data_IF_516407102247
#
_entry.id   IF_516407102247
#
_cell.length_a   1.000
_cell.length_b   1.000
_cell.length_c   1.000
_cell.angle_alpha   90.00
_cell.angle_beta   90.00
_cell.angle_gamma   90.00
#
_symmetry.space_group_name_H-M   'P 1'
#
loop_
_entity.id
_entity.type
_entity.pdbx_description
1 polymer ?
#
# COMPACT_ATOMS: atom_id res chain seq x y z
N UNK A 1 -54.05 34.57 -20.55
CA UNK A 1 -53.19 34.45 -19.43
C UNK A 1 -52.32 33.64 -19.77
N UNK A 2 -50.45 33.94 -19.95
CA UNK A 2 -49.64 32.70 -20.08
C UNK A 2 -49.21 32.25 -18.50
N UNK A 3 -49.05 31.45 -17.97
CA UNK A 3 -48.28 30.96 -16.93
C UNK A 3 -46.86 30.79 -17.44
N UNK A 4 -45.81 31.70 -17.19
CA UNK A 4 -44.53 31.68 -16.94
C UNK A 4 -44.00 30.13 -15.68
N UNK A 5 -43.76 29.65 -15.97
CA UNK A 5 -43.03 29.11 -14.94
C UNK A 5 -41.64 29.29 -14.98
N UNK A 6 -41.01 29.90 -13.73
CA UNK A 6 -39.39 30.22 -13.59
C UNK A 6 -38.95 28.93 -13.03
N UNK A 7 -37.64 28.42 -13.48
CA UNK A 7 -36.51 27.30 -13.07
C UNK A 7 -35.84 27.83 -12.39
N UNK A 8 -35.64 27.64 -11.13
CA UNK A 8 -34.93 28.12 -10.27
C UNK A 8 -34.04 27.61 -10.66
N UNK A 9 -32.69 28.02 -10.61
CA UNK A 9 -31.30 28.08 -10.83
C UNK A 9 -30.76 27.49 -9.38
N UNK A 10 -30.59 26.62 -8.89
CA UNK A 10 -29.43 25.98 -7.74
C UNK A 10 -28.62 26.40 -7.89
N UNK A 11 -28.04 27.35 -7.53
CA UNK A 11 -26.50 28.21 -7.62
C UNK A 11 -25.43 26.77 -7.15
N UNK A 12 -24.76 26.42 -7.50
CA UNK A 12 -23.78 25.31 -6.81
C UNK A 12 -23.25 26.51 -6.16
N UNK A 13 -22.96 26.15 -5.01
CA UNK A 13 -22.25 26.81 -3.65
C UNK A 13 -20.75 25.74 -4.01
N UNK A 14 -19.75 27.15 -4.26
CA UNK A 14 -18.64 27.02 -4.72
C UNK A 14 -17.90 25.63 -3.46
N UNK A 15 -17.36 25.00 -3.80
CA UNK A 15 -16.47 23.83 -2.35
C UNK A 15 -16.12 24.75 -2.41
N UNK A 16 -15.28 25.43 -0.74
CA UNK A 16 -14.36 25.60 -0.17
C UNK A 16 -12.54 25.40 -0.69
N UNK A 17 -12.36 25.89 -1.68
CA UNK A 17 -10.75 25.99 -1.63
C UNK A 17 -10.17 25.73 -0.24
N UNK A 18 -9.70 24.17 0.16
CA UNK A 18 -9.24 24.50 1.26
C UNK A 18 -7.89 24.73 1.04
N UNK A 19 -7.81 25.84 2.22
CA UNK A 19 -6.97 27.15 2.27
C UNK A 19 -5.56 25.93 2.83
N UNK A 20 -4.58 25.49 1.92
CA UNK A 20 -3.49 25.17 1.96
C UNK A 20 -2.49 25.54 2.52
N UNK A 21 -2.18 25.34 4.23
CA UNK A 21 -1.80 25.77 5.16
C UNK A 21 -0.19 26.13 4.47
N UNK A 22 0.36 26.93 4.68
CA UNK A 22 1.96 27.44 4.48
C UNK A 22 2.31 26.87 5.85
N UNK A 23 3.08 25.97 5.96
CA UNK A 23 3.30 25.10 6.78
C UNK A 23 4.67 24.86 5.96
N UNK A 24 5.40 25.81 7.22
CA UNK A 24 7.25 25.31 7.21
C UNK A 24 7.70 23.80 8.00
N UNK A 25 7.00 23.05 9.17
CA UNK A 25 7.46 21.80 8.96
C UNK A 25 6.16 21.37 9.48
N UNK A 26 6.25 19.68 9.65
CA UNK A 26 4.70 18.80 9.98
C UNK A 26 5.65 18.27 10.96
N UNK A 27 4.28 18.15 12.36
CA UNK A 27 4.84 17.14 12.89
C UNK A 27 3.05 15.82 13.39
N UNK A 28 3.51 14.67 13.88
CA UNK A 28 2.81 13.73 13.70
C UNK A 28 2.31 13.56 15.14
N UNK A 29 1.09 12.49 15.82
CA UNK A 29 0.80 12.03 17.00
C UNK A 29 1.93 11.04 17.46
N UNK A 30 2.06 11.01 18.94
CA UNK A 30 3.04 9.80 19.35
C UNK A 30 4.07 10.83 20.44
N UNK A 31 4.69 10.07 21.37
CA UNK A 31 5.76 10.80 21.98
C UNK A 31 6.74 11.29 21.71
N UNK A 32 7.38 12.70 21.78
CA UNK A 32 8.34 13.18 21.15
C UNK A 32 8.21 12.87 19.47
N UNK A 33 7.68 13.19 18.93
CA UNK A 33 7.72 13.10 17.22
C UNK A 33 8.47 13.74 16.17
N UNK A 34 9.05 14.61 16.77
CA UNK A 34 9.96 15.43 15.93
C UNK A 34 9.34 16.23 14.98
N UNK A 35 10.14 16.60 14.40
CA UNK A 35 9.30 17.34 13.09
C UNK A 35 10.00 17.01 11.70
N UNK A 36 9.15 17.16 10.63
CA UNK A 36 8.99 16.97 9.37
C UNK A 36 9.67 17.56 8.09
N UNK A 37 10.54 18.40 7.42
CA UNK A 37 10.34 19.66 6.39
C UNK A 37 9.49 19.10 5.46
N UNK A 38 9.31 18.46 5.14
CA UNK A 38 8.36 17.68 3.55
C UNK A 38 7.18 16.87 3.69
N UNK A 39 5.99 17.18 3.52
CA UNK A 39 5.00 16.29 3.63
C UNK A 39 4.35 16.05 2.17
N UNK A 40 3.63 14.79 1.86
CA UNK A 40 3.08 14.50 0.47
C UNK A 40 1.87 13.24 0.68
N UNK A 41 0.68 13.48 0.13
CA UNK A 41 -0.29 12.89 0.31
C UNK A 41 -0.69 12.50 -1.14
N UNK A 42 -1.24 11.26 -1.42
CA UNK A 42 -2.00 10.76 -2.67
C UNK A 42 -2.95 10.28 -2.21
N UNK A 43 -4.03 10.47 -3.03
CA UNK A 43 -5.61 9.56 -2.84
C UNK A 43 -5.69 9.09 -3.43
N UNK A 44 -6.04 8.01 -3.40
CA UNK A 44 -6.61 7.15 -4.78
C UNK A 44 -8.11 7.21 -4.60
N UNK A 45 -8.80 6.95 -3.85
CA UNK A 45 -10.24 7.86 -4.00
C UNK A 45 -10.68 8.89 -4.78
N UNK A 46 -11.81 8.83 -5.29
CA UNK A 46 -12.46 9.45 -7.06
C UNK A 46 -11.23 10.04 -7.77
N UNK A 47 -10.27 8.96 -8.11
CA UNK A 47 -9.62 8.91 -8.89
C UNK A 47 -10.35 7.79 -10.76
N UNK A 48 -10.46 8.78 -11.52
CA UNK A 48 -11.52 8.58 -12.75
C UNK A 48 -11.04 7.06 -12.93
N UNK A 49 -12.14 5.90 -13.42
CA UNK A 49 -11.67 5.15 -14.18
C UNK A 49 -11.61 4.99 -15.79
N UNK A 50 -11.24 5.93 -16.51
CA UNK A 50 -11.10 5.92 -17.51
C UNK A 50 -9.78 6.41 -18.02
N UNK A 51 -9.17 6.02 -19.28
CA UNK A 51 -7.29 6.23 -19.29
C UNK A 51 -6.76 7.41 -20.02
N UNK A 52 -8.12 8.11 -19.99
CA UNK A 52 -7.33 9.68 -20.38
C UNK A 52 -7.74 10.34 -19.20
N UNK A 53 -8.86 10.63 -18.90
CA UNK A 53 -8.50 11.38 -17.68
C UNK A 53 -7.82 11.17 -16.29
N UNK A 54 -7.51 9.72 -16.30
CA UNK A 54 -6.56 9.48 -15.39
C UNK A 54 -4.78 9.69 -15.92
N UNK A 55 -5.16 9.92 -16.87
CA UNK A 55 -3.23 10.53 -17.08
C UNK A 55 -3.32 11.85 -16.67
N UNK A 56 -3.93 12.70 -16.72
CA UNK A 56 -3.88 14.09 -16.10
C UNK A 56 -4.74 14.50 -14.47
N UNK A 57 -4.75 12.68 -13.71
CA UNK A 57 -5.45 13.32 -12.61
C UNK A 57 -4.16 13.60 -11.34
N UNK A 58 -4.69 14.67 -10.97
CA UNK A 58 -4.06 15.07 -9.53
C UNK A 58 -4.39 14.28 -8.20
N UNK A 59 -3.53 13.76 -7.37
CA UNK A 59 -3.88 12.71 -6.16
C UNK A 59 -3.98 13.54 -4.98
N UNK A 60 -4.34 14.70 -5.11
CA UNK A 60 -4.88 15.66 -4.44
C UNK A 60 -5.86 14.91 -3.07
N UNK A 61 -5.84 15.21 -1.74
CA UNK A 61 -6.55 14.58 -0.50
C UNK A 61 -7.93 15.41 -1.09
N UNK A 62 -8.65 14.14 -1.04
CA UNK A 62 -10.17 14.35 -1.69
C UNK A 62 -10.81 15.13 -0.36
N UNK A 63 -11.71 16.03 -1.17
CA UNK A 63 -12.34 16.57 -0.12
C UNK A 63 -14.11 16.25 0.42
N UNK A 64 -15.06 16.63 1.15
CA UNK A 64 -16.57 15.52 1.07
C UNK A 64 -16.61 15.90 0.48
N UNK A 65 -16.81 14.16 -0.40
CA UNK A 65 -17.40 13.81 -1.55
C UNK A 65 -18.99 13.17 -1.94
N UNK A 66 -19.52 13.95 -2.86
CA UNK A 66 -21.14 13.62 -3.25
C UNK A 66 -20.28 12.18 -3.92
N UNK A 67 -21.48 10.80 -3.75
CA UNK A 67 -21.54 9.81 -3.92
C UNK A 67 -21.13 9.92 -5.58
N UNK A 68 -19.99 9.37 -5.86
CA UNK A 68 -19.25 9.24 -7.71
C UNK A 68 -20.82 8.05 -7.97
N UNK A 69 -21.71 8.79 -9.16
CA UNK A 69 -22.72 7.53 -10.04
C UNK A 69 -21.58 6.80 -10.34
N UNK A 70 -22.28 5.40 -10.53
CA UNK A 70 -22.00 4.09 -11.34
C UNK A 70 -21.72 4.89 -12.86
N UNK A 71 -20.68 4.77 -13.77
CA UNK A 71 -20.09 4.70 -14.64
C UNK A 71 -20.09 3.38 -15.28
N UNK A 72 -21.34 2.86 -16.40
CA UNK A 72 -20.96 1.42 -17.04
C UNK A 72 -19.89 1.35 -17.65
N UNK A 73 -18.77 2.52 -18.49
CA UNK A 73 -17.57 2.30 -19.26
C UNK A 73 -16.74 2.51 -18.29
N UNK A 74 -16.81 2.12 -16.93
CA UNK A 74 -15.40 2.31 -15.77
C UNK A 74 -14.50 1.31 -15.96
N UNK A 75 -13.20 0.90 -16.52
CA UNK A 75 -12.14 0.16 -16.63
C UNK A 75 -11.17 0.58 -15.72
N UNK A 76 -10.26 -0.68 -15.45
CA UNK A 76 -9.18 -0.53 -14.33
C UNK A 76 -8.08 -0.19 -15.13
N UNK A 77 -7.75 1.31 -14.28
CA UNK A 77 -6.24 2.05 -15.11
C UNK A 77 -5.07 1.67 -14.10
N UNK A 78 -4.10 0.94 -15.05
CA UNK A 78 -2.95 0.85 -14.38
C UNK A 78 -2.18 1.74 -13.61
N UNK A 79 -1.59 1.93 -12.57
CA UNK A 79 -0.33 2.90 -11.80
C UNK A 79 -0.02 3.87 -12.39
N UNK A 80 1.02 2.69 -13.37
CA UNK A 80 2.14 3.16 -14.17
C UNK A 80 1.36 4.40 -15.09
N UNK A 81 0.80 4.58 -15.52
CA UNK A 81 -0.19 5.19 -16.92
C UNK A 81 -1.09 6.59 -16.36
N UNK A 82 -0.19 6.75 -14.99
CA UNK A 82 -1.07 8.18 -14.09
C UNK A 82 0.04 8.82 -13.60
N UNK A 83 -0.10 9.72 -13.60
CA UNK A 83 0.86 11.07 -12.99
C UNK A 83 1.79 10.47 -11.52
N UNK A 84 1.45 9.38 -10.72
CA UNK A 84 1.81 9.08 -9.67
C UNK A 84 2.65 8.34 -9.94
N UNK A 85 3.46 7.34 -11.42
CA UNK A 85 4.02 7.01 -11.75
C UNK A 85 5.71 7.98 -11.78
N UNK A 86 5.57 9.30 -11.79
CA UNK A 86 6.67 10.35 -11.40
C UNK A 86 7.58 9.98 -10.22
N UNK A 87 6.33 9.77 -9.62
CA UNK A 87 6.99 9.56 -7.75
C UNK A 87 7.22 8.46 -7.30
N UNK A 88 6.65 7.41 -8.05
CA UNK A 88 6.66 6.08 -7.66
C UNK A 88 6.76 4.84 -8.59
N UNK A 89 7.95 4.23 -8.66
CA UNK A 89 7.69 3.33 -9.95
C UNK A 89 7.33 1.78 -9.34
N UNK A 90 6.57 1.62 -10.54
CA UNK A 90 5.68 0.50 -10.42
C UNK A 90 6.98 -0.87 -11.25
N UNK A 91 7.24 -2.00 -10.23
CA UNK A 91 8.21 -2.82 -10.56
C UNK A 91 7.46 -3.85 -10.99
N UNK A 92 8.65 -4.95 -12.35
CA UNK A 92 8.80 -5.60 -13.16
C UNK A 92 9.94 -6.44 -13.25
N UNK A 93 10.22 -6.54 -12.70
CA UNK A 93 11.38 -7.50 -12.27
C UNK A 93 11.12 -8.92 -11.63
N UNK A 94 11.75 -9.98 -12.17
CA UNK A 94 11.73 -11.49 -12.10
C UNK A 94 12.91 -12.31 -11.11
N UNK A 95 12.36 -13.25 -9.87
CA UNK A 95 13.26 -13.97 -9.09
C UNK A 95 12.95 -15.59 -9.10
N UNK A 96 13.83 -16.49 -9.42
CA UNK A 96 13.57 -17.89 -9.83
C UNK A 96 13.85 -17.94 -8.02
N UNK A 97 12.97 -19.29 -8.48
CA UNK A 97 12.65 -19.94 -6.88
C UNK A 97 13.65 -20.71 -6.09
N UNK A 98 13.74 -20.96 -5.11
CA UNK A 98 15.22 -21.60 -4.24
C UNK A 98 14.62 -22.44 -3.82
N UNK A 99 15.37 -23.63 -2.74
CA UNK A 99 14.77 -24.55 -1.77
C UNK A 99 14.41 -23.83 -0.93
N UNK A 100 14.41 -22.82 -0.26
CA UNK A 100 13.62 -21.73 0.72
C UNK A 100 12.73 -21.21 0.76
N UNK A 101 12.32 -20.94 -0.84
CA UNK A 101 11.45 -19.70 -1.59
C UNK A 101 10.99 -20.41 -3.19
N UNK A 102 10.38 -21.58 -2.70
CA UNK A 102 10.18 -22.85 -3.99
C UNK A 102 9.45 -22.37 -4.88
N UNK A 103 8.55 -21.25 -4.96
CA UNK A 103 7.81 -20.78 -6.28
C UNK A 103 8.58 -19.38 -6.82
N UNK A 104 9.14 -19.66 -7.97
CA UNK A 104 9.05 -18.48 -8.32
C UNK A 104 8.22 -16.67 -8.74
N UNK A 105 9.19 -15.95 -8.34
CA UNK A 105 8.43 -15.19 -8.35
C UNK A 105 8.32 -13.90 -9.60
N UNK A 106 7.20 -13.36 -10.00
CA UNK A 106 7.32 -12.34 -11.64
C UNK A 106 6.34 -11.19 -10.66
N UNK A 107 7.42 -10.02 -10.41
CA UNK A 107 6.50 -8.89 -10.31
C UNK A 107 5.78 -8.02 -11.30
N UNK A 108 5.03 -7.36 -11.86
CA UNK A 108 4.44 -7.12 -12.41
C UNK A 108 3.33 -5.66 -13.13
N UNK A 109 3.80 -4.83 -13.68
CA UNK A 109 2.97 -3.93 -13.59
C UNK A 109 1.33 -3.69 -13.76
N UNK A 110 0.80 -4.83 -14.47
CA UNK A 110 -0.20 -5.40 -14.74
C UNK A 110 -1.03 -5.94 -13.05
N UNK A 111 -0.38 -6.14 -12.07
CA UNK A 111 -0.81 -6.20 -10.41
C UNK A 111 -0.68 -4.82 -9.77
N UNK A 112 -0.78 -4.08 -10.25
CA UNK A 112 -0.79 -2.43 -9.59
C UNK A 112 -1.81 -1.35 -10.57
N UNK A 113 -2.74 -1.49 -9.96
CA UNK A 113 -3.71 -0.63 -10.80
C UNK A 113 -5.26 -0.28 -10.03
N UNK A 114 -5.82 1.16 -10.13
CA UNK A 114 -7.00 1.76 -9.89
C UNK A 114 -8.16 0.81 -10.21
N UNK A 115 -8.87 0.20 -9.19
CA UNK A 115 -9.98 0.02 -9.48
C UNK A 115 -11.38 0.61 -8.34
N UNK A 116 -12.40 0.06 -8.67
CA UNK A 116 -13.79 -0.18 -7.34
C UNK A 116 -14.49 -1.33 -7.39
N UNK A 117 -15.62 -1.49 -6.45
CA UNK A 117 -16.46 -2.25 -6.84
C UNK A 117 -17.43 -2.17 -8.16
N UNK A 118 -18.00 -2.86 -8.55
CA UNK A 118 -18.44 -3.15 -9.98
C UNK A 118 -19.98 -2.14 -9.82
N UNK A 119 -20.68 -2.18 -8.61
CA UNK A 119 -21.80 -1.84 -8.78
C UNK A 119 -22.02 -0.02 -8.30
N UNK A 120 -20.37 0.10 -8.19
CA UNK A 120 -20.26 1.63 -7.61
C UNK A 120 -19.43 2.00 -6.37
N UNK A 121 -19.39 3.10 -6.14
CA UNK A 121 -18.58 3.08 -4.78
C UNK A 121 -16.92 4.32 -5.29
N UNK A 122 -16.48 4.68 -4.35
CA UNK A 122 -15.10 4.99 -4.15
C UNK A 122 -14.18 4.58 -4.69
N UNK A 123 -13.02 5.09 -5.56
CA UNK A 123 -11.84 4.07 -5.90
C UNK A 123 -10.71 3.55 -4.91
N UNK A 124 -9.89 2.57 -5.14
CA UNK A 124 -8.86 2.59 -4.65
C UNK A 124 -7.63 2.09 -5.56
N UNK A 125 -6.21 2.33 -5.32
CA UNK A 125 -5.46 1.42 -5.52
C UNK A 125 -5.53 0.18 -5.38
N UNK A 126 -5.35 -0.69 -6.21
CA UNK A 126 -5.38 -2.60 -5.87
C UNK A 126 -3.82 -2.66 -6.36
N UNK A 127 -3.62 -3.50 -5.89
CA UNK A 127 -2.46 -4.61 -5.54
C UNK A 127 -2.96 -5.84 -5.26
N UNK A 128 -2.29 -6.55 -6.47
CA UNK A 128 -2.51 -8.47 -6.21
C UNK A 128 -1.11 -9.23 -6.79
N UNK A 129 -1.86 -10.38 -5.94
CA UNK A 129 -0.80 -11.06 -6.20
C UNK A 129 -1.71 -12.85 -6.69
N UNK A 130 -1.01 -13.60 -7.61
CA UNK A 130 -2.00 -14.74 -8.00
C UNK A 130 -0.60 -15.69 -8.25
N UNK A 131 -1.19 -16.90 -7.73
CA UNK A 131 -0.52 -18.39 -7.43
C UNK A 131 -0.75 -19.21 -9.18
N UNK A 132 0.21 -18.72 -10.14
CA UNK A 132 0.00 -19.37 -11.19
C UNK A 132 0.36 -21.24 -10.84
N UNK A 133 0.59 -22.33 -11.73
CA UNK A 133 1.06 -23.29 -11.58
C UNK A 133 2.72 -23.31 -11.38
N UNK A 134 3.25 -22.45 -11.72
CA UNK A 134 5.05 -22.48 -11.80
C UNK A 134 5.51 -21.54 -11.46
N UNK A 135 4.69 -20.14 -10.65
CA UNK A 135 4.98 -18.93 -10.28
C UNK A 135 3.89 -18.49 -9.41
N UNK A 136 4.37 -17.00 -8.86
CA UNK A 136 3.39 -16.22 -8.35
C UNK A 136 3.73 -15.00 -9.04
N UNK A 137 2.88 -14.39 -9.62
CA UNK A 137 2.66 -12.84 -9.90
C UNK A 137 2.53 -11.94 -8.64
N UNK A 138 2.99 -11.30 -8.21
CA UNK A 138 3.50 -10.29 -7.88
C UNK A 138 3.23 -8.59 -7.83
N UNK A 139 3.18 -7.88 -7.44
CA UNK A 139 3.63 -6.82 -6.83
C UNK A 139 3.55 -5.71 -6.33
N UNK A 140 4.99 -5.02 -6.83
CA UNK A 140 5.89 -3.50 -6.05
C UNK A 140 5.80 -2.56 -6.43
N UNK A 141 5.32 -1.38 -6.03
CA UNK A 141 5.87 0.29 -5.57
C UNK A 141 6.68 0.12 -4.70
N UNK A 142 7.87 1.62 -5.28
CA UNK A 142 8.76 1.65 -5.00
C UNK A 142 9.01 3.59 -5.18
N UNK A 143 9.68 4.34 -4.40
CA UNK A 143 9.72 5.50 -3.84
C UNK A 143 10.51 6.05 -5.19
N UNK A 144 10.82 6.63 -6.11
CA UNK A 144 11.75 7.52 -6.64
C UNK A 144 12.47 8.32 -5.85
N UNK A 145 12.31 8.71 -4.69
CA UNK A 145 13.07 9.71 -4.07
C UNK A 145 13.52 8.25 -3.19
N UNK A 146 15.04 8.42 -2.98
CA UNK A 146 15.96 6.90 -2.44
C UNK A 146 16.90 7.94 -1.26
N UNK A 147 16.90 8.99 -1.21
CA UNK A 147 17.51 9.71 0.15
C UNK A 147 16.39 10.10 1.52
N UNK A 148 15.47 9.58 1.77
CA UNK A 148 14.34 9.72 2.57
C UNK A 148 15.42 9.61 4.09
N UNK A 149 15.32 10.56 4.99
CA UNK A 149 16.05 10.14 6.32
C UNK A 149 15.41 10.54 7.21
N UNK A 150 14.80 9.57 8.00
CA UNK A 150 13.87 9.89 9.06
C UNK A 150 12.25 10.10 8.05
N UNK A 151 11.48 9.30 8.41
CA UNK A 151 10.02 9.11 7.62
C UNK A 151 8.94 9.05 8.77
N UNK A 152 7.94 9.39 8.45
CA UNK A 152 6.40 8.72 8.95
C UNK A 152 5.61 8.59 7.76
N UNK A 153 5.32 7.27 7.22
CA UNK A 153 4.50 6.41 6.22
C UNK A 153 3.80 6.05 7.06
N UNK A 154 2.47 6.30 6.09
CA UNK A 154 1.44 5.98 6.30
C UNK A 154 1.00 5.47 5.36
N UNK A 155 -0.11 4.28 5.57
CA UNK A 155 -1.09 3.64 4.19
C UNK A 155 -1.97 3.28 4.86
N UNK A 156 -3.26 3.57 4.38
CA UNK A 156 -4.56 3.29 4.79
C UNK A 156 -5.08 2.41 4.04
N UNK A 157 -5.11 1.17 4.45
CA UNK A 157 -5.34 -0.39 3.36
C UNK A 157 -6.43 -1.02 4.15
N UNK A 158 -6.76 -2.12 2.91
CA UNK A 158 -7.20 -3.29 3.70
C UNK A 158 -7.05 -4.93 2.87
N UNK A 159 -7.08 -5.64 3.20
CA UNK A 159 -6.96 -7.26 1.94
C UNK A 159 -8.23 -7.40 1.98
N UNK A 160 -8.38 -7.51 0.56
CA UNK A 160 -10.19 -7.82 -0.09
C UNK A 160 -10.32 -9.18 0.25
N UNK A 161 -11.71 -9.88 0.53
CA UNK A 161 -12.48 -11.13 0.37
C UNK A 161 -12.48 -11.82 -0.56
N UNK A 162 -12.05 -12.79 -0.74
CA UNK A 162 -12.12 -13.75 -1.88
C UNK A 162 -13.48 -13.41 -2.63
N UNK A 163 -14.20 -13.90 -1.96
CA UNK A 163 -15.58 -13.02 -3.03
C UNK A 163 -16.19 -11.51 -3.14
N UNK A 164 -15.07 -10.77 -3.07
CA UNK A 164 -15.14 -8.94 -3.13
C UNK A 164 -14.75 -9.07 -4.99
N UNK A 165 -15.96 -8.51 -5.26
CA UNK A 165 -15.94 -7.99 -6.78
C UNK A 165 -15.31 -6.62 -6.98
N UNK A 166 -14.49 -7.06 -7.98
CA UNK A 166 -13.49 -5.73 -8.40
C UNK A 166 -13.47 -5.42 -9.57
N UNK A 167 -13.29 -4.51 -10.29
CA UNK A 167 -13.20 -4.08 -12.09
C UNK A 167 -11.43 -4.41 -12.02
N UNK A 168 -11.05 -5.74 -12.55
CA UNK A 168 -9.20 -5.92 -12.44
C UNK A 168 -9.28 -5.98 -13.49
N UNK A 169 -7.58 -6.07 -14.19
CA UNK A 169 -7.03 -5.60 -15.66
C UNK A 169 -6.83 -7.84 -15.31
N UNK A 170 -7.19 -8.40 -16.73
CA UNK A 170 -6.92 -9.12 -17.22
C UNK A 170 -5.43 -10.20 -16.58
N UNK A 171 -5.72 -11.43 -16.09
CA UNK A 171 -4.65 -12.17 -15.66
C UNK A 171 -4.08 -12.80 -16.54
N UNK A 172 -2.45 -12.28 -17.35
CA UNK A 172 -1.69 -12.54 -18.13
C UNK A 172 -0.78 -13.71 -17.39
N UNK A 173 -1.41 -15.23 -18.09
CA UNK A 173 -0.40 -16.20 -17.90
C UNK A 173 0.88 -16.46 -18.78
N UNK A 174 0.87 -15.55 -19.65
CA UNK A 174 1.94 -15.53 -21.15
C UNK A 174 3.25 -14.77 -20.59
N UNK A 175 3.22 -14.02 -19.83
CA UNK A 175 4.47 -13.21 -18.92
C UNK A 175 5.56 -13.89 -19.00
N UNK A 176 5.42 -15.28 -18.67
CA UNK A 176 6.86 -16.07 -18.40
C UNK A 176 7.81 -16.23 -19.94
N UNK A 177 7.26 -16.20 -20.46
CA UNK A 177 8.19 -16.72 -22.10
C UNK A 177 9.32 -15.63 -22.57
N UNK A 178 9.17 -14.53 -22.35
CA UNK A 178 10.19 -13.21 -22.32
C UNK A 178 10.74 -12.85 -21.52
N UNK A 179 11.19 -13.51 -20.23
CA UNK A 179 11.84 -12.86 -18.98
C UNK A 179 12.47 -13.98 -17.67
N UNK A 180 12.45 -15.26 -18.51
CA UNK A 180 13.06 -15.97 -17.60
C UNK A 180 13.90 -17.08 -19.28
N UNK A 181 15.37 -16.67 -18.60
CA UNK A 181 16.58 -17.58 -19.44
C UNK A 181 16.44 -19.21 -18.82
N UNK A 182 15.42 -20.34 -19.22
CA UNK A 182 14.78 -21.80 -19.41
C UNK A 182 15.22 -22.56 -17.98
N UNK A 183 14.19 -22.93 -17.83
CA UNK A 183 13.43 -24.72 -18.57
C UNK A 183 12.40 -25.27 -18.23
N UNK A 184 11.67 -25.61 -19.50
CA UNK A 184 10.70 -26.22 -20.32
C UNK A 184 9.89 -27.46 -19.30
N UNK A 185 8.99 -27.74 -18.43
CA UNK A 185 8.25 -28.63 -18.94
C UNK A 185 6.56 -28.61 -19.21
N UNK A 186 5.76 -29.09 -20.21
CA UNK A 186 4.29 -28.91 -20.30
C UNK A 186 3.95 -30.23 -19.60
N UNK A 187 2.73 -29.85 -18.90
CA UNK A 187 1.39 -30.55 -18.35
C UNK A 187 0.33 -30.23 -18.94
N UNK A 188 -0.65 -30.84 -19.04
CA UNK A 188 -1.85 -30.40 -19.75
C UNK A 188 -3.26 -30.61 -18.30
N UNK A 189 -4.13 -30.19 -18.29
CA UNK A 189 -4.69 -29.62 -17.12
C UNK A 189 -5.89 -29.87 -17.10
N UNK A 190 -6.25 -31.14 -15.70
CA UNK A 190 -8.11 -30.99 -15.36
C UNK A 190 -7.94 -30.85 -14.12
N UNK A 191 -9.43 -29.68 -14.11
CA UNK A 191 -9.43 -29.07 -12.91
C UNK A 191 -10.82 -30.09 -11.73
N UNK A 192 -11.22 -30.08 -10.76
CA UNK A 192 -11.92 -30.52 -10.11
C UNK A 192 -12.26 -29.32 -9.15
N UNK A 193 -13.35 -28.54 -9.15
CA UNK A 193 -13.63 -27.66 -8.35
C UNK A 193 -14.61 -28.50 -7.17
N UNK A 194 -14.05 -28.62 -6.17
CA UNK A 194 -14.60 -29.02 -4.63
C UNK A 194 -15.35 -27.79 -3.93
N UNK A 195 -16.34 -27.73 -3.25
CA UNK A 195 -16.78 -26.80 -2.76
C UNK A 195 -16.00 -26.19 -1.51
N UNK A 196 -15.83 -24.42 -1.88
CA UNK A 196 -15.31 -23.89 -0.79
C UNK A 196 -16.46 -23.60 0.23
N UNK A 197 -15.60 -23.78 1.04
CA UNK A 197 -16.69 -23.68 2.86
C UNK A 197 -17.35 -22.21 2.52
N UNK A 198 -18.40 -21.99 3.28
CA UNK A 198 -19.15 -20.47 3.21
C UNK A 198 -17.52 -19.06 3.84
N UNK A 199 -17.18 -19.67 5.22
CA UNK A 199 -16.07 -19.20 5.77
C UNK A 199 -14.81 -18.54 4.73
N UNK A 200 -14.05 -19.82 3.35
CA UNK A 200 -13.56 -19.04 2.85
C UNK A 200 -14.10 -17.66 1.86
N UNK A 201 -15.25 -17.26 1.79
CA UNK A 201 -15.76 -16.24 0.95
C UNK A 201 -14.71 -14.88 1.65
N UNK A 202 -15.37 -14.82 2.81
CA UNK A 202 -15.09 -13.44 4.06
C UNK A 202 -13.44 -13.52 4.00
N UNK A 203 -12.77 -13.89 4.31
CA UNK A 203 -11.36 -13.85 4.28
C UNK A 203 -10.21 -14.14 3.21
N UNK A 204 -9.42 -13.48 2.73
CA UNK A 204 -8.41 -13.43 1.59
C UNK A 204 -7.57 -15.04 1.61
N UNK A 205 -7.73 -15.28 0.51
CA UNK A 205 -6.58 -16.77 0.88
C UNK A 205 -5.34 -16.58 1.44
N UNK A 206 -4.63 -17.26 2.49
CA UNK A 206 -3.77 -17.47 3.14
C UNK A 206 -2.41 -17.70 2.02
N UNK A 207 -1.21 -17.45 2.60
CA UNK A 207 -0.22 -18.15 1.62
C UNK A 207 0.65 -16.58 1.39
N UNK A 208 -0.08 -15.18 1.53
CA UNK A 208 0.69 -13.85 1.11
C UNK A 208 1.02 -13.31 2.25
N UNK A 209 2.09 -12.04 1.90
CA UNK A 209 2.59 -10.92 2.32
C UNK A 209 2.51 -9.96 1.80
N UNK A 210 1.70 -8.91 2.55
CA UNK A 210 1.72 -7.59 2.58
C UNK A 210 3.07 -6.74 3.02
N UNK A 211 3.98 -6.17 2.38
CA UNK A 211 5.57 -5.43 2.87
C UNK A 211 5.12 -3.71 2.85
N UNK A 212 4.91 -3.51 3.75
CA UNK A 212 5.00 -1.48 3.32
C UNK A 212 6.19 -1.33 4.76
N UNK A 213 7.31 -1.48 3.98
CA UNK A 213 9.17 -0.71 4.64
C UNK A 213 9.97 0.28 4.26
N UNK A 214 10.82 0.91 4.72
CA UNK A 214 11.89 1.68 4.55
C UNK A 214 13.21 0.41 4.01
N UNK A 215 13.92 1.16 2.97
CA UNK A 215 14.99 0.08 2.38
C UNK A 215 15.98 1.05 2.07
N UNK A 216 17.19 0.30 2.48
CA UNK A 216 18.59 0.71 1.72
C UNK A 216 19.16 -0.23 1.44
N UNK A 217 19.20 -1.31 2.07
CA UNK A 217 20.47 -2.78 2.40
C UNK A 217 19.60 -3.55 3.51
N UNK A 218 19.82 -4.93 3.42
CA UNK A 218 19.41 -5.92 4.22
C UNK A 218 19.74 -5.42 5.85
N UNK A 219 21.03 -4.60 6.10
CA UNK A 219 20.78 -4.11 7.70
C UNK A 219 20.60 -2.45 7.95
N UNK A 220 19.92 -2.06 6.92
CA UNK A 220 18.97 -0.71 7.50
C UNK A 220 17.60 -0.75 6.25
N UNK A 221 16.54 -1.18 7.29
CA UNK A 221 15.40 -1.75 6.80
C UNK A 221 14.50 -1.72 8.05
N UNK A 222 13.31 -1.23 7.85
CA UNK A 222 12.38 -1.21 8.87
C UNK A 222 10.45 -1.45 8.47
N UNK A 223 10.39 -2.38 8.78
CA UNK A 223 9.42 -3.15 7.85
C UNK A 223 7.74 -2.84 8.45
N UNK A 224 6.92 -3.08 8.20
CA UNK A 224 5.48 -3.95 8.62
C UNK A 224 4.89 -4.94 7.51
N UNK A 225 4.79 -5.73 8.25
CA UNK A 225 4.56 -7.12 7.61
C UNK A 225 2.88 -7.37 8.23
N UNK A 226 2.39 -7.84 7.04
CA UNK A 226 0.91 -8.81 7.27
C UNK A 226 0.76 -9.92 6.73
N UNK A 227 0.57 -11.00 7.69
CA UNK A 227 0.44 -12.51 6.74
C UNK A 227 -0.81 -12.88 6.86
N UNK A 228 -0.87 -13.27 5.67
CA UNK A 228 -2.43 -14.08 5.50
C UNK A 228 -3.31 -15.09 5.39
N UNK A 229 -2.05 -15.84 6.54
CA UNK A 229 -2.34 -17.34 6.51
C UNK A 229 -2.37 -16.75 8.74
N UNK A 230 -2.13 -16.00 8.87
CA UNK A 230 -2.35 -15.50 10.11
C UNK A 230 -4.02 -14.81 10.70
N UNK A 231 -3.94 -14.58 12.48
CA UNK A 231 -5.51 -14.30 12.46
C UNK A 231 -5.34 -12.54 11.85
N UNK A 232 -6.41 -12.35 11.61
CA UNK A 232 -6.47 -10.85 11.10
C UNK A 232 -6.49 -9.97 11.64
N UNK A 233 -6.05 -9.79 12.64
CA UNK A 233 -5.30 -8.37 13.46
C UNK A 233 -4.07 -8.53 13.69
N UNK A 234 -3.10 -9.57 13.31
CA UNK A 234 -1.87 -9.89 13.42
C UNK A 234 -0.89 -9.34 12.47
N UNK A 235 -0.01 -7.76 12.24
CA UNK A 235 1.21 -7.64 11.92
C UNK A 235 2.66 -7.79 12.57
N UNK A 236 3.84 -7.95 12.23
CA UNK A 236 4.43 -7.95 12.31
C UNK A 236 5.45 -6.64 11.87
N UNK A 237 6.55 -6.74 12.95
CA UNK A 237 7.00 -4.97 13.20
C UNK A 237 8.56 -5.40 13.13
N UNK A 238 9.53 -5.02 12.25
CA UNK A 238 10.59 -5.75 12.47
C UNK A 238 11.71 -4.46 12.44
N UNK A 239 13.12 -4.18 12.83
CA UNK A 239 14.21 -3.35 12.05
C UNK A 239 15.11 -4.36 12.09
N UNK A 240 16.11 -4.05 10.73
CA UNK A 240 16.67 -5.36 10.03
C UNK A 240 17.85 -5.09 10.55
N UNK A 241 18.83 -5.60 10.95
CA UNK A 241 18.98 -7.42 10.33
C UNK A 241 18.45 -7.90 11.80
N UNK A 242 17.19 -8.65 11.57
CA UNK A 242 15.82 -9.59 12.55
C UNK A 242 16.69 -10.97 12.76
N UNK A 243 17.62 -11.51 12.32
CA UNK A 243 17.87 -12.99 12.10
C UNK A 243 19.65 -12.85 12.05
N UNK A 244 20.40 -13.70 13.00
CA UNK A 244 21.48 -13.92 12.69
C UNK A 244 21.70 -15.79 12.64
N UNK A 245 21.97 -15.34 11.21
CA UNK A 245 21.73 -16.84 10.48
C UNK A 245 23.12 -17.76 11.12
N UNK A 246 24.54 -17.30 11.49
CA UNK A 246 25.47 -17.92 12.39
C UNK A 246 24.79 -18.81 13.42
N UNK A 247 24.31 -17.96 14.41
CA UNK A 247 23.64 -18.78 15.10
C UNK A 247 22.32 -19.07 15.09
N UNK A 248 21.59 -19.22 14.48
CA UNK A 248 20.31 -19.85 13.96
C UNK A 248 19.32 -18.73 15.08
N UNK A 249 19.36 -17.69 15.21
CA UNK A 249 18.54 -17.04 16.16
C UNK A 249 17.76 -16.12 15.73
N UNK A 250 16.39 -15.51 16.26
CA UNK A 250 16.03 -14.23 16.03
C UNK A 250 16.92 -13.04 16.98
N UNK A 251 17.19 -12.25 16.67
CA UNK A 251 17.93 -11.03 17.49
C UNK A 251 17.08 -10.28 18.28
N UNK A 252 17.24 -10.60 19.83
CA UNK A 252 16.81 -9.75 20.70
C UNK A 252 15.92 -8.20 20.29
N UNK A 253 15.02 -7.89 20.52
CA UNK A 253 14.38 -6.61 20.40
C UNK A 253 14.34 -6.21 18.75
N UNK A 254 14.60 -7.04 17.26
CA UNK A 254 14.58 -6.24 16.65
C UNK A 254 13.16 -6.50 15.58
N UNK A 255 12.04 -7.55 15.83
CA UNK A 255 11.56 -8.13 15.74
C UNK A 255 9.94 -8.24 16.96
N UNK A 256 8.70 -7.79 16.41
CA UNK A 256 7.89 -8.11 17.60
C UNK A 256 6.25 -8.59 16.45
N UNK A 257 5.42 -9.48 16.83
CA UNK A 257 4.26 -9.62 16.65
C UNK A 257 3.34 -9.16 17.42
N UNK A 258 2.26 -8.45 16.73
CA UNK A 258 1.11 -7.81 17.65
C UNK A 258 -0.22 -7.80 16.77
N UNK A 259 -1.03 -8.22 18.03
CA UNK A 259 -2.53 -8.04 17.46
C UNK A 259 -3.25 -6.81 17.53
N UNK A 260 -3.30 -6.03 16.48
CA UNK A 260 -3.73 -4.62 16.18
C UNK A 260 -5.62 -4.52 16.52
N UNK A 261 -5.79 -3.54 17.24
CA UNK A 261 -7.39 -3.80 17.49
C UNK A 261 -8.30 -3.44 16.09
N UNK A 262 -7.78 -4.00 14.99
CA UNK A 262 -8.83 -3.57 14.12
C UNK A 262 -8.41 -4.92 12.82
N UNK A 263 -9.01 -5.52 12.48
CA UNK A 263 -8.36 -6.34 11.49
C UNK A 263 -8.16 -5.88 10.06
N UNK A 264 -7.26 -6.41 9.47
CA UNK A 264 -6.25 -5.85 8.27
C UNK A 264 -7.39 -5.79 6.89
N UNK A 265 -8.41 -6.65 7.43
CA UNK A 265 -9.67 -7.04 6.54
C UNK A 265 -10.75 -5.96 5.94
N UNK A 266 -10.56 -4.68 7.40
CA UNK A 266 -11.21 -3.51 7.71
C UNK A 266 -10.08 -2.29 7.11
N UNK A 267 -10.78 -1.05 6.47
CA UNK A 267 -10.38 -0.13 6.58
C UNK A 267 -9.48 0.77 7.59
N UNK A 268 -7.92 0.04 7.67
CA UNK A 268 -7.15 0.93 8.35
C UNK A 268 -6.28 1.36 8.38
N UNK A 269 -5.59 2.70 8.85
CA UNK A 269 -4.09 3.29 8.60
C UNK A 269 -2.95 2.76 9.18
N UNK A 270 -2.26 2.16 8.76
CA UNK A 270 -0.88 1.45 9.06
C UNK A 270 0.48 2.28 9.40
N UNK A 271 0.91 2.65 10.41
CA UNK A 271 1.94 3.74 10.06
C UNK A 271 3.28 3.39 10.54
N UNK A 272 4.43 3.77 10.13
CA UNK A 272 5.67 3.00 10.76
C UNK A 272 6.53 5.31 10.54
N UNK A 273 6.83 5.06 12.06
CA UNK A 273 7.49 6.29 12.39
C UNK A 273 9.04 6.22 12.55
N UNK A 274 9.97 6.00 11.98
CA UNK A 274 11.16 6.36 11.71
C UNK A 274 11.54 7.48 12.17
N UNK A 275 11.91 7.55 13.52
CA UNK A 275 13.13 8.99 14.08
C UNK A 275 14.03 8.44 13.84
N UNK A 276 15.34 9.22 14.79
CA UNK A 276 16.67 9.40 14.58
C UNK A 276 16.89 8.27 15.74
N UNK A 277 15.82 8.02 16.71
CA UNK A 277 16.24 7.53 18.06
C UNK A 277 15.55 6.21 18.16
N UNK A 278 14.67 6.19 17.25
CA UNK A 278 13.49 4.73 17.58
C UNK A 278 12.47 4.97 16.26
N UNK A 279 12.15 3.94 16.04
CA UNK A 279 11.25 3.45 15.17
C UNK A 279 9.88 2.75 15.52
N UNK A 280 9.18 3.35 15.43
CA UNK A 280 7.59 3.34 16.18
C UNK A 280 6.50 3.03 15.32
N UNK A 281 5.90 2.08 15.36
CA UNK A 281 4.41 1.73 14.53
C UNK A 281 3.43 1.85 15.47
N UNK A 282 2.22 2.10 14.56
CA UNK A 282 0.96 2.32 14.75
C UNK A 282 -0.54 1.67 13.92
N UNK A 283 -1.78 1.56 14.62
CA UNK A 283 -2.96 1.27 13.65
C UNK A 283 -3.27 1.97 14.25
N UNK A 284 -4.09 3.12 13.23
CA UNK A 284 -5.57 3.63 13.71
C UNK A 284 -4.91 4.97 14.73
N UNK A 285 -3.71 5.20 14.48
CA UNK A 285 -3.11 6.40 15.78
C UNK A 285 -2.93 5.55 16.92
N UNK A 286 -2.55 4.43 17.27
CA UNK A 286 -3.00 3.65 18.32
C UNK A 286 -1.28 2.89 18.25
N UNK A 287 -0.48 2.98 19.66
CA UNK A 287 1.14 2.74 19.14
C UNK A 287 0.96 1.24 19.27
N UNK A 288 1.27 0.29 18.62
CA UNK A 288 1.37 -0.99 18.38
C UNK A 288 2.75 -1.64 19.39
N UNK A 289 3.88 -0.87 18.43
CA UNK A 289 5.37 -1.42 18.91
C UNK A 289 6.38 -0.07 18.85
N UNK A 290 7.55 -0.42 19.42
CA UNK A 290 8.13 0.93 19.40
C UNK A 290 10.02 -0.04 19.70
N UNK A 291 10.72 -0.01 18.87
CA UNK A 291 12.17 -0.45 19.07
C UNK A 291 13.22 0.53 18.89
N UNK A 292 14.47 0.30 19.25
CA UNK A 292 15.72 1.16 19.29
C UNK A 292 16.72 0.24 19.07
N UNK A 293 16.47 -1.10 19.00
CA UNK A 293 17.68 -1.35 17.87
C UNK A 293 17.22 -1.55 16.25
N UNK A 294 18.68 -1.79 15.73
CA UNK A 294 18.52 -2.31 14.30
C UNK A 294 17.74 -0.19 13.54
N UNK A 295 17.44 0.59 14.30
CA UNK A 295 17.27 1.89 13.64
C UNK A 295 18.15 1.81 12.01
N UNK A 296 17.43 2.58 11.32
CA UNK A 296 18.14 2.52 9.86
C UNK A 296 18.80 3.77 10.17
N UNK A 297 20.02 3.95 9.92
CA UNK A 297 20.82 5.40 9.81
C UNK A 297 21.34 5.61 8.28
N UNK A 298 21.12 4.90 7.60
CA UNK A 298 21.39 4.93 5.94
C UNK A 298 19.73 5.96 5.27
N UNK A 299 20.07 6.75 4.46
CA UNK A 299 18.99 7.22 3.50
C UNK A 299 18.69 5.77 2.66
N UNK A 300 17.51 6.15 2.58
CA UNK A 300 16.00 5.13 2.03
C UNK A 300 15.10 5.18 1.19
N UNK A 301 14.65 4.28 0.62
CA UNK A 301 13.47 4.43 -0.31
C UNK A 301 12.29 3.59 0.57
N UNK A 302 11.33 4.40 0.11
CA UNK A 302 9.54 3.27 0.74
C UNK A 302 9.17 2.22 -0.11
N UNK A 303 9.01 1.59 0.06
CA UNK A 303 8.42 0.08 -0.41
C UNK A 303 6.75 -0.18 -0.16
N UNK A 304 5.88 -0.62 -1.11
CA UNK A 304 5.15 -1.49 -0.70
C UNK A 304 5.11 -2.77 -2.01
N UNK A 305 4.93 -4.26 -1.65
CA UNK A 305 4.74 -5.11 -1.99
C UNK A 305 3.01 -5.95 -1.55
N UNK A 306 3.14 -6.80 -2.38
CA UNK A 306 2.19 -7.92 -1.86
C UNK A 306 2.41 -9.23 -2.77
N UNK A 307 3.44 -10.37 -1.83
CA UNK A 307 3.84 -11.48 -2.40
C UNK A 307 3.96 -12.98 -1.84
N UNK A 308 3.74 -13.58 -2.85
CA UNK A 308 3.76 -14.95 -2.18
C UNK A 308 5.20 -15.88 -2.85
N UNK A 309 5.76 -16.47 -2.15
CA UNK A 309 6.79 -17.32 -2.62
C UNK A 309 7.03 -18.56 -2.41
N UNK A 310 6.02 -19.15 -1.23
CA UNK A 310 5.62 -20.53 -1.14
C UNK A 310 6.87 -20.83 0.12
N UNK A 311 7.69 -19.74 0.55
CA UNK A 311 8.43 -19.87 2.08
C UNK A 311 7.95 -20.32 2.53
N UNK A 312 8.61 -20.04 3.96
CA UNK A 312 7.71 -20.74 5.48
C UNK A 312 6.92 -19.09 5.87
N UNK A 313 8.20 -18.17 5.30
CA UNK A 313 7.09 -16.57 5.64
C UNK A 313 5.70 -16.15 5.21
N UNK A 314 5.93 -15.90 3.97
CA UNK A 314 4.17 -16.09 3.41
C UNK A 314 3.15 -17.24 3.31
N UNK A 315 4.52 -18.36 3.17
CA UNK A 315 3.41 -19.92 3.30
C UNK A 315 2.57 -19.30 1.81
N UNK A 316 2.22 -21.35 1.62
CA UNK A 316 1.17 -21.60 0.56
C UNK A 316 0.66 -20.98 -0.16
N UNK A 317 0.30 -19.92 -1.12
CA UNK A 317 -0.54 -19.43 -1.71
C UNK A 317 -1.18 -20.53 -2.47
N UNK A 318 -2.16 -21.46 -2.35
CA UNK A 318 -3.22 -22.36 -3.67
C UNK A 318 -2.78 -21.85 -5.10
N UNK A 319 -2.83 -22.85 -5.86
CA UNK A 319 -2.82 -22.76 -7.19
C UNK A 319 -4.13 -22.19 -7.62
N UNK A 320 -4.20 -20.95 -8.41
CA UNK A 320 -5.41 -20.58 -8.68
C UNK A 320 -6.12 -19.32 -8.22
N UNK A 321 -5.50 -19.43 -6.78
CA UNK A 321 -6.05 -18.29 -5.52
C UNK A 321 -5.16 -17.16 -6.00
N UNK A 322 -5.45 -15.87 -5.21
CA UNK A 322 -5.51 -14.22 -5.53
C UNK A 322 -5.63 -14.22 -4.50
N UNK A 323 -4.78 -12.94 -4.02
CA UNK A 323 -4.90 -11.76 -2.85
C UNK A 323 -4.59 -10.57 -3.63
N UNK A 324 -5.40 -9.43 -2.92
CA UNK A 324 -5.71 -8.19 -2.83
C UNK A 324 -5.50 -7.38 -1.75
N UNK A 325 -4.96 -6.86 -1.96
CA UNK A 325 -4.45 -5.37 -1.10
C UNK A 325 -5.59 -4.06 -1.96
N UNK A 326 -6.11 -3.97 -1.13
CA UNK A 326 -6.99 -2.45 -1.72
C UNK A 326 -5.93 -1.56 -0.54
N UNK A 327 -5.90 -0.20 -1.20
CA UNK A 327 -5.20 1.31 -0.61
C UNK A 327 -5.77 2.32 -1.17
N UNK A 328 -6.54 2.94 0.25
CA UNK A 328 -7.77 4.77 -0.41
C UNK A 328 -6.32 5.69 -0.21
N UNK A 329 -5.21 5.67 0.26
CA UNK A 329 -4.20 6.43 0.21
C UNK A 329 -3.43 5.94 0.90
N UNK A 330 -1.41 7.16 0.55
CA UNK A 330 -0.69 7.08 1.19
C UNK A 330 -0.26 8.73 1.77
N UNK A 331 0.55 8.54 2.90
CA UNK A 331 0.71 10.43 3.62
C UNK A 331 1.70 9.83 3.78
N UNK A 332 3.13 10.52 3.68
CA UNK A 332 4.78 10.83 3.99
C UNK A 332 4.78 12.20 4.85
N UNK A 333 4.68 12.09 6.01
CA UNK A 333 6.45 13.05 6.17
C UNK A 333 7.68 13.00 6.47
N UNK A 334 8.63 13.55 6.06
CA UNK A 334 9.45 13.24 5.83
C UNK A 334 10.85 14.29 6.37
N UNK A 335 12.31 13.94 6.50
CA UNK A 335 13.27 14.71 5.52
C UNK A 335 14.24 14.11 4.74
N UNK A 336 15.17 14.87 4.29
CA UNK A 336 16.03 13.66 3.23
C UNK A 336 17.30 14.21 3.67
N UNK A 337 18.53 13.38 3.78
CA UNK A 337 19.41 13.67 3.10
C UNK A 337 20.17 15.01 2.16
N UNK A 338 20.73 15.64 3.03
CA UNK A 338 21.29 17.12 2.38
C UNK A 338 19.67 18.10 2.07
N UNK A 339 18.81 17.74 2.85
CA UNK A 339 18.32 19.15 3.27
C UNK A 339 19.18 20.54 3.69
N UNK A 340 18.71 21.50 3.67
CA UNK A 340 19.86 22.57 4.27
C UNK A 340 18.45 22.46 5.54
N UNK A 341 18.87 22.78 6.86
CA UNK A 341 17.64 23.30 8.03
C UNK A 341 16.96 24.44 7.68
N UNK A 342 15.81 24.48 7.65
CA UNK A 342 15.04 25.51 7.77
C UNK A 342 14.25 26.20 9.03
N UNK A 343 13.85 27.08 9.57
CA UNK A 343 13.42 27.43 10.85
C UNK A 343 11.87 27.15 9.98
N UNK A 344 10.96 26.27 11.34
CA UNK A 344 9.74 25.48 11.66
C UNK A 344 9.08 26.92 12.03
N UNK A 345 9.01 28.41 11.96
CA UNK A 345 7.86 28.90 12.22
C UNK A 345 6.04 28.24 12.37
N UNK A 346 5.80 27.98 11.80
CA UNK A 346 4.68 27.48 10.94
C UNK A 346 4.22 26.25 11.36
N UNK A 347 4.12 25.51 12.71
CA UNK A 347 4.04 23.55 12.73
C UNK A 347 2.83 23.69 12.70
N UNK A 348 2.46 22.62 11.37
CA UNK A 348 1.25 21.68 11.25
C UNK A 348 1.22 20.49 11.54
N UNK A 349 0.18 20.16 12.46
CA UNK A 349 0.08 18.72 12.35
C UNK A 349 -0.67 18.07 11.27
N UNK A 350 -0.48 16.79 11.31
CA UNK A 350 -0.96 15.84 10.07
C UNK A 350 -1.79 14.78 10.40
N UNK A 351 -1.60 14.50 11.70
CA UNK A 351 -2.31 13.16 12.18
C UNK A 351 -3.76 13.93 13.20
N UNK A 352 -4.96 13.13 13.45
CA UNK A 352 -6.01 13.69 14.12
C UNK A 352 -6.61 14.81 13.02
N UNK A 353 -6.57 15.69 11.73
CA UNK A 353 -7.12 16.28 11.33
C UNK A 353 -8.28 16.39 10.49
N UNK A 354 -8.99 17.30 10.34
CA UNK A 354 -10.42 17.17 9.78
C UNK A 354 -10.11 16.31 8.32
N UNK A 355 -9.99 16.62 7.71
CA UNK A 355 -9.66 16.29 6.27
C UNK A 355 -8.25 15.10 5.78
N UNK A 356 -8.31 13.93 6.17
CA UNK A 356 -6.86 13.20 5.54
C UNK A 356 -6.10 13.87 4.54
N UNK A 357 -4.84 13.98 4.92
CA UNK A 357 -3.71 14.90 3.75
C UNK A 357 -4.02 16.31 3.91
N UNK A 358 -4.53 17.11 4.46
CA UNK A 358 -4.88 18.57 4.69
C UNK A 358 -4.23 18.76 6.15
N UNK A 359 -2.97 19.14 6.21
CA UNK A 359 -2.56 19.59 7.55
C UNK A 359 -2.95 20.59 7.78
N UNK A 360 -3.17 20.89 9.32
CA UNK A 360 -3.43 21.97 10.28
C UNK A 360 -2.58 22.91 10.93
N UNK A 361 -2.32 24.38 11.02
CA UNK A 361 -1.93 24.71 11.84
C UNK A 361 -2.52 24.74 13.32
N UNK A 362 -0.97 24.18 14.12
CA UNK A 362 -1.18 24.09 15.42
C UNK A 362 -0.98 25.01 16.50
#
# INVERSE_FOLDING_TARGET
>A
MRTNLLYASAALTAVPVVNIANCDCYTVSGPDPGFFQHHRFWDFRQVPLNAAAARTHDFHPAGQAPLMNFDPQSTPVLLKDTPFASEWAVQDWGRGGTPLFPVTIVNSDKNVYLTRHPAGGLTFLAMRTTRFERYSSTAEIESRIQNFMHVSLRVRLRLLSNGEQILSPPRDERSLHRRIHTVSASTSYSSPRLAQSKQKRFMPSGGACVGIFTFFSRTSESDIEILTSEPPTRAHYANQPDYDPVRNLIIPGSQVAVDAPIPWTTWSTYRLDWLPSMSRWYVENQQQASMTYGIPVDPSRLLINLWSDGGLWSGNLTIGDSVHLGIEWIEVAYNQTGDVPRPCNVKCRIDGVANPGVPEVM
#
